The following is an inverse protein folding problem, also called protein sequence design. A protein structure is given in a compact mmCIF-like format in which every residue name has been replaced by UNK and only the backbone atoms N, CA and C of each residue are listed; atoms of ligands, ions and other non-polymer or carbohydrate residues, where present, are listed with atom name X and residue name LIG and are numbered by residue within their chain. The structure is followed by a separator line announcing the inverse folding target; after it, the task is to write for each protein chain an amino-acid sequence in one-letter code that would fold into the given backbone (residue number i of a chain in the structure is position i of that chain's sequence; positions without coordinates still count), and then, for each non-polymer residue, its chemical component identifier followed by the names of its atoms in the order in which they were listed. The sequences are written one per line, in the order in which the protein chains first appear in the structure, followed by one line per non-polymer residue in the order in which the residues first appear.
data_IF_963855621873
#
_entry.id   IF_963855621873
#
_cell.length_a   1.000
_cell.length_b   1.000
_cell.length_c   1.000
_cell.angle_alpha   90.00
_cell.angle_beta   90.00
_cell.angle_gamma   90.00
#
_symmetry.space_group_name_H-M   'P 1'
#
loop_
_entity.id
_entity.type
_entity.pdbx_description
1 polymer ?
#
# COMPACT_ATOMS: atom_id res chain seq x y z
N UNK A 1 1.87 -7.29 -28.48
CA UNK A 1 1.51 -6.38 -27.28
C UNK A 1 2.03 -7.13 -26.14
N UNK A 2 2.72 -6.80 -25.30
CA UNK A 2 3.41 -7.29 -23.85
C UNK A 2 2.11 -7.75 -23.03
N UNK A 3 1.23 -9.10 -23.48
CA UNK A 3 0.69 -9.64 -22.03
C UNK A 3 1.26 -9.23 -20.98
N UNK A 4 0.99 -8.65 -20.23
CA UNK A 4 1.86 -8.54 -18.74
C UNK A 4 0.27 -9.41 -17.93
N UNK A 5 1.03 -10.57 -17.03
CA UNK A 5 -0.14 -11.22 -16.36
C UNK A 5 -0.30 -10.36 -15.04
N UNK A 6 -1.91 -9.78 -14.55
CA UNK A 6 -1.90 -8.85 -13.60
C UNK A 6 -1.58 -9.91 -12.40
N UNK A 7 -0.72 -11.03 -12.48
CA UNK A 7 -0.05 -11.13 -10.72
C UNK A 7 0.99 -10.59 -11.22
N UNK A 8 1.83 -10.50 -11.88
CA UNK A 8 2.98 -9.92 -12.09
C UNK A 8 2.96 -8.34 -12.17
N UNK A 9 1.92 -7.47 -12.45
CA UNK A 9 1.34 -6.47 -12.33
C UNK A 9 1.60 -6.50 -10.66
N UNK A 10 0.38 -6.80 -10.06
CA UNK A 10 0.49 -6.77 -8.47
C UNK A 10 1.85 -6.94 -7.48
N UNK A 11 2.34 -8.10 -8.27
CA UNK A 11 4.07 -8.42 -7.51
C UNK A 11 4.64 -7.34 -7.81
N UNK A 12 4.93 -6.62 -8.78
CA UNK A 12 5.70 -5.64 -9.39
C UNK A 12 4.88 -4.24 -8.24
N UNK A 13 4.04 -3.80 -8.71
CA UNK A 13 3.13 -2.77 -7.30
C UNK A 13 3.91 -3.45 -5.96
N UNK A 14 3.21 -3.95 -5.22
CA UNK A 14 3.50 -4.99 -4.00
C UNK A 14 5.06 -3.93 -3.47
N UNK A 15 6.42 -4.69 -4.61
CA UNK A 15 7.50 -4.41 -4.87
C UNK A 15 8.07 -3.01 -4.68
N UNK A 16 7.51 -2.50 -5.41
CA UNK A 16 7.21 -0.57 -5.73
C UNK A 16 6.69 -0.23 -4.14
N UNK A 17 6.10 -0.81 -3.56
CA UNK A 17 5.40 0.10 -2.43
C UNK A 17 6.20 -0.39 -1.21
N UNK A 18 6.62 -1.73 -1.37
CA UNK A 18 7.36 -1.62 -0.07
C UNK A 18 8.90 -0.81 -0.22
N UNK A 19 9.26 -0.78 -1.36
CA UNK A 19 10.59 -0.12 -1.55
C UNK A 19 10.75 1.14 -1.35
N UNK A 20 9.04 1.61 -1.87
CA UNK A 20 8.90 3.09 -1.20
C UNK A 20 8.74 3.16 0.20
N UNK A 21 8.32 2.67 1.17
CA UNK A 21 7.63 2.69 2.51
C UNK A 21 9.04 3.04 3.10
N UNK A 22 9.73 1.68 3.10
CA UNK A 22 11.21 1.42 3.73
C UNK A 22 12.24 2.79 3.43
N UNK A 23 11.99 3.52 1.93
CA UNK A 23 12.48 4.55 1.88
C UNK A 23 12.20 5.88 2.42
N UNK A 24 10.62 6.42 2.54
CA UNK A 24 10.14 7.23 3.24
C UNK A 24 10.45 6.72 4.97
N UNK A 25 10.32 5.47 5.57
CA UNK A 25 11.08 5.22 6.58
C UNK A 25 12.45 5.68 7.17
N UNK A 26 13.19 5.63 6.03
CA UNK A 26 14.48 6.07 6.66
C UNK A 26 14.76 7.49 6.19
N UNK A 27 13.90 8.61 5.22
CA UNK A 27 13.83 10.00 5.23
C UNK A 27 13.17 10.23 6.49
N UNK A 28 12.30 9.99 6.71
CA UNK A 28 11.37 10.51 7.83
C UNK A 28 12.42 10.25 9.37
N UNK A 29 13.43 9.11 9.53
CA UNK A 29 13.86 9.08 10.77
C UNK A 29 14.70 10.01 10.56
N UNK A 30 15.59 10.55 9.64
CA UNK A 30 16.53 11.56 9.22
C UNK A 30 16.02 13.01 9.72
N UNK A 31 15.02 13.32 8.77
CA UNK A 31 14.31 14.60 9.77
C UNK A 31 13.82 14.65 10.78
N UNK A 32 13.29 13.58 11.56
CA UNK A 32 13.08 13.79 12.95
C UNK A 32 14.27 13.56 13.88
N UNK A 33 15.45 13.76 13.83
CA UNK A 33 16.78 13.53 14.25
C UNK A 33 17.74 14.76 13.58
N UNK A 34 16.84 15.66 12.83
CA UNK A 34 17.60 16.95 12.11
C UNK A 34 17.55 18.19 13.44
N UNK A 35 18.45 18.35 14.01
CA UNK A 35 18.78 19.83 14.88
C UNK A 35 17.68 20.56 14.24
N UNK A 36 17.23 20.93 13.44
CA UNK A 36 16.30 21.45 13.10
C UNK A 36 14.25 21.59 12.64
N UNK A 37 14.17 20.20 13.35
CA UNK A 37 12.70 19.87 13.43
C UNK A 37 12.22 19.93 15.02
N UNK A 38 10.91 20.45 14.71
CA UNK A 38 10.56 20.65 15.82
C UNK A 38 9.98 19.41 16.52
N UNK A 39 10.18 19.37 18.09
CA UNK A 39 9.92 18.26 18.69
C UNK A 39 8.43 17.69 18.33
N UNK A 40 7.46 18.43 18.60
CA UNK A 40 6.23 18.05 18.03
C UNK A 40 6.40 17.25 16.63
N UNK A 41 6.72 17.88 15.69
CA UNK A 41 6.96 17.18 14.61
C UNK A 41 7.81 16.00 14.30
N UNK A 42 8.96 15.95 15.38
CA UNK A 42 9.74 14.64 15.58
C UNK A 42 8.69 13.84 16.42
N UNK A 43 8.13 13.79 17.21
CA UNK A 43 7.25 12.92 17.81
C UNK A 43 6.37 12.05 16.85
N UNK A 44 5.79 13.29 16.12
CA UNK A 44 4.39 13.02 14.99
C UNK A 44 5.19 11.77 13.84
N UNK A 45 6.84 12.35 13.76
CA UNK A 45 7.23 11.26 12.80
C UNK A 45 7.92 10.10 13.66
N UNK A 46 8.18 9.84 14.78
CA UNK A 46 8.03 8.69 15.25
C UNK A 46 6.94 7.70 15.21
N UNK A 47 5.76 8.68 15.94
CA UNK A 47 4.61 7.73 15.60
C UNK A 47 4.13 7.31 14.00
N UNK A 48 3.98 8.03 12.78
CA UNK A 48 4.48 7.44 11.80
C UNK A 48 5.55 6.45 11.58
N UNK A 49 6.46 6.41 11.84
CA UNK A 49 7.80 5.07 11.52
C UNK A 49 7.09 4.23 12.08
N UNK A 50 6.28 3.78 13.54
CA UNK A 50 5.41 2.54 13.79
C UNK A 50 4.69 2.38 13.23
N UNK A 51 3.69 3.09 12.34
CA UNK A 51 2.85 2.55 11.15
C UNK A 51 3.75 2.03 10.11
N UNK A 52 4.43 2.88 9.85
CA UNK A 52 5.13 2.30 8.46
C UNK A 52 6.41 0.89 8.78
N UNK A 53 6.34 0.63 9.87
CA UNK A 53 7.34 -0.41 9.87
C UNK A 53 5.82 -1.78 10.07
N UNK A 54 4.94 -1.57 10.74
CA UNK A 54 3.72 -2.50 10.16
C UNK A 54 3.55 -2.79 8.96
N UNK A 55 3.63 -1.27 7.68
CA UNK A 55 2.88 -1.20 6.98
C UNK A 55 4.05 -2.20 6.10
N UNK A 56 5.16 -2.28 6.57
CA UNK A 56 6.62 -2.94 5.52
C UNK A 56 6.30 -4.32 6.28
N UNK A 57 6.12 -5.45 7.34
CA UNK A 57 5.90 -6.46 7.61
C UNK A 57 4.25 -6.70 7.08
N UNK A 58 3.00 -5.85 6.88
CA UNK A 58 2.03 -6.83 5.77
C UNK A 58 2.59 -6.71 4.39
N UNK A 59 3.00 -5.78 3.97
CA UNK A 59 3.51 -5.94 2.90
C UNK A 59 4.85 -7.18 2.52
N UNK A 60 5.56 -7.57 3.30
CA UNK A 60 6.23 -8.73 3.20
C UNK A 60 5.20 -9.86 2.82
N UNK A 61 4.68 -9.66 4.05
CA UNK A 61 3.36 -11.10 3.76
C UNK A 61 3.03 -11.75 3.06
N UNK A 62 2.29 -9.71 2.40
CA UNK A 62 1.72 -9.44 0.66
C UNK A 62 2.31 -10.51 -0.27
N UNK A 63 3.77 -9.79 -0.26
CA UNK A 63 4.10 -10.57 -1.78
C UNK A 63 4.77 -11.88 -1.28
N UNK A 64 4.64 -12.38 -0.09
CA UNK A 64 4.81 -14.11 0.41
C UNK A 64 3.39 -14.40 -0.42
N UNK A 65 2.22 -14.51 0.12
CA UNK A 65 1.28 -14.84 -0.04
C UNK A 65 0.79 -15.02 -2.04
N UNK A 66 1.09 -13.48 -2.20
CA UNK A 66 0.88 -13.52 -4.10
C UNK A 66 1.88 -14.55 -4.55
N UNK A 67 3.02 -14.54 -4.14
CA UNK A 67 4.02 -16.10 -4.61
C UNK A 67 3.16 -17.26 -4.58
N UNK A 68 2.10 -17.53 -3.79
CA UNK A 68 1.66 -19.42 -3.22
C UNK A 68 -0.03 -18.80 -4.49
N UNK A 69 0.13 -18.10 -4.84
CA UNK A 69 -1.39 -17.60 -5.86
C UNK A 69 -1.26 -18.71 -6.57
N UNK A 70 -1.59 -19.58 -7.09
CA UNK A 70 -1.99 -20.25 -8.03
C UNK A 70 -2.93 -19.62 -9.36
N UNK A 71 -2.62 -20.31 -10.24
CA UNK A 71 -3.08 -19.46 -12.24
C UNK A 71 -4.50 -20.28 -12.36
N UNK A 72 -5.03 -20.86 -11.34
CA UNK A 72 -5.93 -21.55 -11.43
C UNK A 72 -7.71 -20.46 -11.22
N UNK A 73 -7.90 -20.03 -9.96
CA UNK A 73 -8.30 -19.24 -9.82
C UNK A 73 -8.05 -17.40 -9.84
N UNK A 74 -6.99 -17.43 -10.45
CA UNK A 74 -6.96 -15.84 -10.99
C UNK A 74 -7.71 -14.68 -11.67
N UNK A 75 -8.58 -15.45 -12.62
CA UNK A 75 -9.86 -14.65 -13.04
C UNK A 75 -11.14 -14.89 -12.51
N UNK A 76 -11.42 -15.36 -11.57
CA UNK A 76 -12.19 -15.40 -10.56
C UNK A 76 -11.85 -14.02 -9.04
N UNK A 77 -10.73 -14.56 -8.88
CA UNK A 77 -9.99 -13.24 -8.06
C UNK A 77 -9.73 -11.89 -8.65
N UNK A 78 -9.37 -11.80 -10.06
CA UNK A 78 -9.57 -10.60 -10.07
C UNK A 78 -11.21 -9.60 -10.63
N UNK A 79 -11.94 -10.80 -10.76
CA UNK A 79 -13.36 -10.18 -11.08
C UNK A 79 -13.70 -9.99 -9.82
N UNK A 80 -13.28 -10.90 -8.41
CA UNK A 80 -13.94 -10.16 -7.35
C UNK A 80 -13.28 -9.01 -7.03
N UNK A 81 -11.71 -8.76 -7.44
CA UNK A 81 -11.05 -7.26 -7.05
C UNK A 81 -11.81 -6.41 -7.41
N UNK A 82 -12.09 -6.47 -8.89
CA UNK A 82 -12.80 -5.65 -9.54
C UNK A 82 -14.04 -5.46 -8.84
N UNK A 83 -15.48 -6.09 -8.70
CA UNK A 83 -16.08 -6.09 -7.72
C UNK A 83 -16.37 -4.95 -6.59
N UNK A 84 -14.99 -5.53 -5.78
CA UNK A 84 -14.58 -4.55 -4.55
C UNK A 84 -14.24 -3.11 -5.12
N UNK A 85 -13.51 -3.38 -5.51
CA UNK A 85 -13.31 -1.67 -6.20
C UNK A 85 -14.28 -0.85 -6.76
N UNK A 86 -15.07 -1.33 -7.49
CA UNK A 86 -16.21 -0.64 -7.99
C UNK A 86 -17.11 -0.52 -7.21
N UNK A 87 -17.57 -1.23 -6.16
CA UNK A 87 -18.39 -0.76 -4.80
C UNK A 87 -17.85 0.30 -3.77
N UNK A 88 -16.41 0.05 -3.99
CA UNK A 88 -15.77 0.79 -2.81
C UNK A 88 -15.92 2.58 -3.63
N UNK A 89 -15.76 2.95 -5.06
CA UNK A 89 -15.62 4.18 -6.18
C UNK A 89 -17.29 4.11 -5.58
N UNK A 90 -17.77 3.31 -6.32
CA UNK A 90 -19.46 3.72 -5.82
C UNK A 90 -19.70 4.55 -4.60
N UNK A 91 -19.17 3.68 -3.44
CA UNK A 91 -19.78 4.42 -2.05
C UNK A 91 -19.04 5.66 -1.65
N UNK A 92 -17.78 5.61 -2.15
CA UNK A 92 -16.86 7.08 -2.30
C UNK A 92 -17.49 8.25 -3.11
N UNK A 93 -18.43 7.81 -4.35
CA UNK A 93 -19.20 8.81 -5.44
C UNK A 93 -20.58 8.96 -4.60
N UNK A 94 -21.00 8.16 -3.91
CA UNK A 94 -22.25 8.07 -2.71
C UNK A 94 -21.19 9.07 -2.06
N UNK A 95 -21.17 8.52 -0.95
CA UNK A 95 -20.71 9.63 0.00
C UNK A 95 -20.76 11.41 -0.31
N UNK A 96 -19.78 11.21 -1.47
CA UNK A 96 -19.17 12.62 -2.63
C UNK A 96 -20.74 13.10 -2.41
N UNK A 97 -21.51 12.51 -3.05
CA UNK A 97 -23.15 13.06 -3.23
C UNK A 97 -24.09 13.43 -1.94
N UNK A 98 -24.11 12.66 -1.37
CA UNK A 98 -24.82 13.17 -0.01
C UNK A 98 -24.66 14.08 0.98
N UNK A 99 -23.87 14.74 0.03
CA UNK A 99 -23.77 16.40 1.04
C UNK A 99 -24.23 17.67 -0.05
N UNK A 100 -25.28 17.49 -0.51
CA UNK A 100 -25.86 18.81 -0.52
C UNK A 100 -27.98 18.94 0.02
#
# INVERSE_FOLDING_TARGET
MIQTSPKLLAHAALNVTLSTVKSTSVVMLHLSKNPGTKPREAEAMQDCLEELSDSVDELRRSIAEMGQIKSSNFQLTMSDIQTWVSAALTDELLAATGSM
#
